data_IF_167953191494
#
_entry.id   IF_167953191494
#
_cell.length_a   1.000
_cell.length_b   1.000
_cell.length_c   1.000
_cell.angle_alpha   90.00
_cell.angle_beta   90.00
_cell.angle_gamma   90.00
#
_symmetry.space_group_name_H-M   'P 1'
#
loop_
_entity.id
_entity.type
_entity.pdbx_description
1 polymer ?
#
# COMPACT_ATOMS: atom_id res chain seq x y z
N UNK A 1 1.26 -12.15 11.13
CA UNK A 1 1.73 -11.25 10.45
C UNK A 1 1.08 -9.53 10.84
N UNK A 2 -0.44 -10.30 11.32
CA UNK A 2 -1.08 -9.51 11.94
C UNK A 2 -1.33 -9.65 13.58
N UNK A 3 -0.11 -9.25 14.38
CA UNK A 3 -0.62 -9.20 15.99
C UNK A 3 -1.77 -8.99 16.23
N UNK A 4 -2.52 -7.53 15.86
CA UNK A 4 -3.89 -7.40 16.53
C UNK A 4 -4.73 -7.93 16.01
N UNK A 5 -4.81 -8.62 14.91
CA UNK A 5 -6.13 -9.88 14.54
C UNK A 5 -5.75 -11.14 15.41
N UNK A 6 -4.48 -11.32 15.84
CA UNK A 6 -4.40 -12.81 16.79
C UNK A 6 -4.88 -12.55 18.09
N UNK A 7 -4.86 -11.07 18.72
CA UNK A 7 -5.14 -10.71 19.83
C UNK A 7 -6.89 -10.66 19.93
N UNK A 8 -7.43 -10.61 18.69
CA UNK A 8 -8.67 -9.97 18.67
C UNK A 8 -9.60 -11.05 18.00
N UNK A 9 -9.11 -12.62 17.79
CA UNK A 9 -9.52 -13.81 17.39
C UNK A 9 -11.00 -14.11 17.66
N UNK A 10 -11.07 -13.84 18.41
CA UNK A 10 -12.38 -14.50 19.45
C UNK A 10 -13.26 -13.32 18.75
N UNK A 11 -12.78 -12.19 18.59
CA UNK A 11 -14.39 -10.99 18.47
C UNK A 11 -14.74 -11.06 16.89
N UNK A 12 -15.89 -10.85 16.52
CA UNK A 12 -16.54 -10.69 15.50
C UNK A 12 -15.94 -9.40 14.60
N UNK A 13 -16.11 -9.68 13.03
CA UNK A 13 -15.16 -8.79 12.22
C UNK A 13 -15.89 -7.01 12.22
N UNK A 14 -17.70 -7.20 12.59
CA UNK A 14 -18.23 -5.88 12.81
C UNK A 14 -17.61 -5.00 14.27
N UNK A 15 -16.66 -5.76 15.10
CA UNK A 15 -16.08 -5.07 16.44
C UNK A 15 -14.74 -4.47 16.22
N UNK A 16 -14.09 -4.65 14.91
CA UNK A 16 -12.57 -4.42 14.89
C UNK A 16 -12.91 -2.96 14.61
N UNK A 17 -11.69 -1.91 14.81
CA UNK A 17 -11.25 -0.87 14.42
C UNK A 17 -11.24 -1.18 12.99
N UNK A 18 -11.22 0.44 12.25
CA UNK A 18 -11.20 0.50 10.76
C UNK A 18 -10.06 0.09 10.36
N UNK A 19 -8.40 0.31 11.03
CA UNK A 19 -7.65 -0.25 10.83
C UNK A 19 -7.18 -1.85 10.99
N UNK A 20 -7.94 -2.52 11.96
CA UNK A 20 -8.10 -3.61 12.04
C UNK A 20 -8.67 -4.62 11.06
N UNK A 21 -9.96 -4.39 10.57
CA UNK A 21 -10.82 -4.31 9.16
C UNK A 21 -10.26 -4.58 8.07
N UNK A 22 -9.18 -3.43 7.68
CA UNK A 22 -8.55 -3.05 6.80
C UNK A 22 -7.25 -4.59 6.94
N UNK A 23 -6.71 -4.56 7.83
CA UNK A 23 -5.56 -5.80 8.05
C UNK A 23 -6.36 -7.09 7.91
N UNK A 24 -7.60 -7.34 8.05
CA UNK A 24 -8.31 -8.64 8.06
C UNK A 24 -8.73 -8.66 6.63
N UNK A 25 -9.44 -7.67 5.95
CA UNK A 25 -9.22 -7.52 4.55
C UNK A 25 -8.11 -8.43 3.51
N UNK A 26 -6.85 -7.55 4.02
CA UNK A 26 -5.81 -7.97 3.45
C UNK A 26 -5.34 -9.44 3.87
N UNK A 27 -5.69 -10.00 4.90
CA UNK A 27 -5.17 -11.57 5.23
C UNK A 27 -6.37 -12.34 4.91
N UNK A 28 -7.39 -11.87 4.13
CA UNK A 28 -8.57 -12.62 3.60
C UNK A 28 -7.97 -12.92 2.30
N UNK A 29 -7.38 -11.57 1.20
CA UNK A 29 -7.17 -11.80 -0.15
C UNK A 29 -5.56 -12.95 -0.34
N UNK A 30 -4.33 -12.64 0.81
CA UNK A 30 -3.99 -13.33 0.88
C UNK A 30 -4.03 -15.13 0.95
N UNK A 31 -5.00 -15.00 1.64
CA UNK A 31 -5.65 -16.52 1.86
C UNK A 31 -5.93 -17.26 0.79
N UNK A 32 -6.01 -16.78 -0.65
CA UNK A 32 -6.59 -17.16 -1.62
C UNK A 32 -5.31 -17.11 -2.81
N UNK A 33 -4.24 -17.23 -2.05
CA UNK A 33 -2.88 -17.12 -2.51
C UNK A 33 -2.90 -16.57 -3.90
N UNK A 34 -2.86 -15.32 -4.04
CA UNK A 34 -2.21 -14.58 -5.16
C UNK A 34 -1.41 -14.44 -5.42
N UNK A 35 -1.04 -14.51 -7.21
CA UNK A 35 0.00 -14.30 -7.81
C UNK A 35 0.05 -12.43 -7.61
N UNK A 36 -0.63 -11.90 -7.74
CA UNK A 36 -0.62 -10.58 -7.64
C UNK A 36 -1.72 -9.75 -6.47
N UNK A 37 -1.14 -8.60 -5.70
CA UNK A 37 -2.38 -8.42 -4.58
C UNK A 37 -2.33 -6.51 -4.66
N UNK A 38 -3.15 -6.70 -5.37
CA UNK A 38 -3.55 -5.03 -5.85
C UNK A 38 -4.35 -4.55 -4.35
N UNK A 39 -3.66 -3.02 -4.06
CA UNK A 39 -4.03 -2.47 -2.80
C UNK A 39 -4.02 -1.09 -3.20
N UNK A 40 -5.32 -0.33 -3.45
CA UNK A 40 -5.67 0.80 -3.51
C UNK A 40 -5.85 1.52 -2.12
N UNK A 41 -5.47 2.33 -2.29
CA UNK A 41 -5.83 3.31 -0.84
C UNK A 41 -5.80 2.67 0.45
N UNK A 42 -4.87 1.76 0.40
CA UNK A 42 -5.24 0.75 1.31
C UNK A 42 -5.05 1.86 2.91
N UNK A 43 -4.14 2.47 3.51
CA UNK A 43 -4.12 3.44 4.64
C UNK A 43 -5.38 4.62 5.01
N UNK A 44 -6.03 4.91 3.34
CA UNK A 44 -7.01 6.17 4.06
C UNK A 44 -7.79 6.47 4.64
N UNK A 45 -7.74 7.34 5.54
CA UNK A 45 -8.40 7.65 7.06
C UNK A 45 -8.06 6.59 8.00
N UNK A 46 -7.04 6.06 7.91
CA UNK A 46 -6.32 5.40 9.22
C UNK A 46 -5.29 6.28 9.81
N UNK A 47 -5.05 5.93 11.19
CA UNK A 47 -4.39 6.27 11.94
C UNK A 47 -3.09 6.30 11.88
N UNK A 48 -1.67 6.95 11.80
CA UNK A 48 -0.14 6.76 12.00
C UNK A 48 0.00 5.67 12.09
N UNK A 49 -0.53 5.28 13.09
CA UNK A 49 0.62 3.89 13.41
C UNK A 49 -0.08 2.95 12.71
N UNK A 50 -1.19 3.08 12.63
CA UNK A 50 -2.19 1.88 12.03
C UNK A 50 -1.44 1.85 10.40
N UNK A 51 -1.51 2.96 9.61
CA UNK A 51 -0.57 3.33 8.42
C UNK A 51 0.88 2.67 8.66
N UNK A 52 1.23 2.57 9.28
CA UNK A 52 2.59 2.26 9.23
C UNK A 52 3.02 1.10 9.26
N UNK A 53 2.41 -0.19 10.78
CA UNK A 53 1.52 -1.20 10.48
C UNK A 53 1.20 -1.75 9.23
N UNK A 54 0.24 -1.46 8.38
CA UNK A 54 0.06 -1.72 7.19
C UNK A 54 1.31 -2.08 6.17
N UNK A 55 2.08 -0.71 6.08
CA UNK A 55 3.67 -0.48 5.55
C UNK A 55 4.51 -1.44 5.74
N UNK A 56 4.56 -1.99 6.95
CA UNK A 56 5.26 -2.58 7.50
C UNK A 56 4.87 -4.13 7.20
N UNK A 57 3.76 -4.18 7.01
CA UNK A 57 2.95 -6.00 6.22
C UNK A 57 3.70 -5.96 4.79
N UNK A 58 3.04 -5.15 4.04
CA UNK A 58 3.51 -4.96 2.71
C UNK A 58 5.13 -4.99 2.30
N UNK A 59 6.01 -4.25 2.87
CA UNK A 59 7.39 -4.47 2.97
C UNK A 59 7.79 -5.94 3.38
N UNK A 60 7.03 -6.55 4.24
CA UNK A 60 7.29 -8.18 4.64
C UNK A 60 6.87 -8.76 3.02
N UNK A 61 5.94 -8.40 2.49
CA UNK A 61 5.48 -9.75 1.94
C UNK A 61 6.15 -9.65 0.39
N UNK A 62 6.54 -8.06 0.43
CA UNK A 62 7.60 -8.05 -0.93
C UNK A 62 8.88 -8.83 -0.54
N UNK A 63 9.23 -8.39 0.85
CA UNK A 63 10.95 -9.65 0.81
C UNK A 63 10.18 -11.36 0.13
N UNK A 64 9.06 -11.31 0.29
CA UNK A 64 8.99 -13.08 0.71
C UNK A 64 8.41 -13.41 -0.58
N UNK A 65 8.89 -12.48 -1.64
CA UNK A 65 8.43 -12.70 -3.18
C UNK A 65 7.30 -12.21 -3.78
N UNK A 66 5.81 -11.41 -2.67
CA UNK A 66 4.68 -11.33 -3.71
C UNK A 66 5.02 -10.03 -4.36
N UNK A 67 4.41 -10.22 -5.48
CA UNK A 67 4.41 -9.25 -6.39
C UNK A 67 2.84 -8.21 -5.79
N UNK A 68 2.89 -7.09 -5.95
CA UNK A 68 2.37 -5.80 -5.42
C UNK A 68 2.44 -5.14 -6.32
N UNK A 69 1.01 -4.65 -6.56
CA UNK A 69 0.62 -3.12 -6.88
C UNK A 69 0.02 -2.31 -6.27
N UNK A 70 0.27 -1.22 -5.63
CA UNK A 70 0.42 0.07 -4.38
C UNK A 70 -0.32 1.40 -5.65
N UNK A 71 -1.54 1.42 -5.34
CA UNK A 71 -2.42 2.88 -5.43
C UNK A 71 -2.35 4.14 -4.45
N UNK A 72 -1.32 4.95 -4.44
CA UNK A 72 -0.99 5.50 -3.37
C UNK A 72 -1.33 7.23 -3.35
N UNK A 73 -1.16 7.87 -2.91
CA UNK A 73 -0.73 9.51 -2.97
C UNK A 73 0.24 9.81 -2.27
N UNK A 74 1.03 8.55 -1.72
CA UNK A 74 1.75 8.90 -0.34
C UNK A 74 3.31 8.46 -1.24
N UNK A 75 3.19 9.24 -1.55
CA UNK A 75 4.88 9.31 -2.53
C UNK A 75 6.35 8.88 -1.80
N UNK A 76 6.68 9.53 -0.70
CA UNK A 76 7.43 9.16 0.31
C UNK A 76 7.20 7.62 0.34
N UNK A 77 6.39 6.97 0.70
CA UNK A 77 6.17 5.35 0.73
C UNK A 77 6.69 4.68 -0.11
N UNK A 78 5.85 5.39 -1.26
CA UNK A 78 5.95 4.51 -2.41
C UNK A 78 7.24 4.47 -2.99
N UNK A 79 8.19 5.45 -2.63
CA UNK A 79 9.63 5.21 -2.95
C UNK A 79 10.28 4.53 -2.40
N UNK A 80 10.40 4.30 -0.83
CA UNK A 80 10.59 3.16 -0.34
C UNK A 80 10.29 1.95 -0.55
N UNK A 81 9.14 1.49 -1.46
CA UNK A 81 8.44 0.33 -1.04
C UNK A 81 8.15 -0.24 -2.89
N UNK A 82 8.36 0.45 -3.68
CA UNK A 82 8.06 0.53 -5.23
C UNK A 82 9.32 -0.02 -5.62
N UNK A 83 9.27 -0.96 -6.28
CA UNK A 83 10.73 -1.34 -7.36
C UNK A 83 10.46 0.13 -8.76
N UNK A 84 9.01 -0.02 -9.32
CA UNK A 84 8.82 0.87 -10.20
C UNK A 84 7.59 2.32 -9.83
N UNK A 85 7.53 2.92 -10.85
CA UNK A 85 6.36 4.00 -10.35
C UNK A 85 5.76 3.99 -12.16
N UNK A 86 4.15 4.40 -11.86
CA UNK A 86 3.60 4.78 -12.84
C UNK A 86 2.96 5.86 -12.24
N UNK A 87 2.76 7.27 -13.19
CA UNK A 87 1.72 8.30 -12.98
C UNK A 87 0.45 8.40 -13.58
N UNK A 88 -0.61 7.86 -13.09
CA UNK A 88 -1.73 8.26 -13.99
C UNK A 88 -2.74 9.78 -13.93
N UNK A 89 -3.10 10.06 -15.18
CA UNK A 89 -3.89 11.21 -15.16
C UNK A 89 -4.98 11.22 -16.39
N UNK A 90 -6.36 10.88 -15.96
CA UNK A 90 -7.29 11.47 -16.84
C UNK A 90 -7.37 9.79 -17.90
N UNK A 91 -6.89 8.55 -17.33
CA UNK A 91 -6.91 7.46 -18.08
C UNK A 91 -5.97 6.75 -18.41
N UNK A 92 -4.66 7.89 -18.02
CA UNK A 92 -3.54 7.18 -19.16
C UNK A 92 -1.95 7.64 -18.44
N UNK A 93 -1.35 7.07 -18.54
CA UNK A 93 0.25 6.71 -18.19
C UNK A 93 0.71 8.09 -18.28
N UNK A 94 1.01 9.07 -17.41
CA UNK A 94 1.81 10.03 -18.11
C UNK A 94 3.99 9.90 -17.93
N UNK A 95 3.79 9.37 -16.82
CA UNK A 95 5.42 9.11 -16.65
C UNK A 95 5.29 7.93 -15.94
N UNK A 96 6.58 7.03 -16.36
CA UNK A 96 6.92 6.06 -15.51
C UNK A 96 8.56 5.62 -15.42
N UNK A 97 8.82 5.35 -14.24
CA UNK A 97 10.66 5.23 -13.88
C UNK A 97 10.74 4.20 -12.45
N UNK A 98 11.94 4.70 -11.82
CA UNK A 98 12.40 4.16 -10.86
C UNK A 98 12.01 4.74 -9.53
N UNK A 99 12.33 4.56 -8.67
CA UNK A 99 12.47 5.62 -7.46
C UNK A 99 13.75 6.87 -7.50
N UNK A 100 15.05 6.39 -8.48
CA UNK A 100 16.18 7.52 -8.74
C UNK A 100 15.71 8.25 -9.77
N UNK A 101 14.31 7.74 -10.72
CA UNK A 101 14.08 8.55 -12.03
C UNK A 101 13.11 9.54 -11.39
N UNK A 102 12.49 8.93 -9.96
CA UNK A 102 11.32 10.08 -9.63
C UNK A 102 11.91 10.93 -8.81
N UNK A 103 13.11 10.76 -8.17
CA UNK A 103 13.82 11.49 -7.68
C UNK A 103 14.51 12.51 -8.27
N UNK A 104 14.85 11.90 -9.26
CA UNK A 104 15.67 13.11 -10.42
C UNK A 104 14.44 14.13 -11.41
N UNK A 105 13.42 13.14 -11.29
CA UNK A 105 12.16 14.33 -12.06
C UNK A 105 11.22 14.86 -11.50
N UNK A 106 11.57 15.42 -9.99
CA UNK A 106 10.90 15.50 -9.08
C UNK A 106 9.62 16.83 -9.08
N UNK A 107 10.01 18.18 -9.96
CA UNK A 107 9.25 18.93 -10.36
C UNK A 107 8.12 18.56 -11.89
N UNK A 108 9.00 17.45 -12.51
CA UNK A 108 7.68 17.18 -13.51
C UNK A 108 6.68 16.26 -12.73
N UNK A 109 6.77 15.53 -11.76
CA UNK A 109 6.18 14.58 -11.15
C UNK A 109 5.08 15.53 -10.01
N UNK A 110 5.84 16.70 -9.59
CA UNK A 110 4.78 17.66 -8.71
C UNK A 110 3.49 17.75 -9.61
N UNK A 111 4.04 18.41 -11.15
CA UNK A 111 2.87 19.35 -11.46
C UNK A 111 1.57 17.91 -11.77
N UNK A 112 1.81 16.40 -11.58
CA UNK A 112 1.00 15.85 -11.94
C UNK A 112 0.49 15.26 -10.74
N UNK A 113 0.99 15.51 -10.06
CA UNK A 113 0.50 15.09 -8.19
C UNK A 113 -0.05 16.22 -7.50
N UNK A 114 0.26 17.55 -8.08
CA UNK A 114 -0.34 18.54 -7.52
C UNK A 114 0.08 18.68 -6.24
N UNK A 115 1.40 18.25 -5.82
CA UNK A 115 2.37 18.61 -4.41
C UNK A 115 2.84 20.10 -4.38
#
# INVERSE_FOLDING_TARGET
LFPRLKERAGQGAGTLSGGEQQMLVIGRALMTNPKLLILDEATEGLAPVIRTEIWQCVARLKREGQSILLIDKNIGVLKRLADRHHILEKGRTVWTGTGADLARDAELVERYIGI
#
